data_IF_339460389959
#
_entry.id   IF_339460389959
#
_cell.length_a   1.000
_cell.length_b   1.000
_cell.length_c   1.000
_cell.angle_alpha   90.00
_cell.angle_beta   90.00
_cell.angle_gamma   90.00
#
_symmetry.space_group_name_H-M   'P 1'
#
loop_
_entity.id
_entity.type
_entity.pdbx_description
1 polymer ?
#
# COMPACT_ATOMS: atom_id res chain seq x y z
N UNK A 1 23.10 8.49 4.17
CA UNK A 1 22.58 7.94 3.07
C UNK A 1 22.09 6.72 2.74
N UNK A 2 21.30 6.22 2.51
CA UNK A 2 21.01 5.14 2.75
C UNK A 2 20.97 3.98 1.30
N UNK A 3 21.92 2.87 1.57
CA UNK A 3 22.34 2.26 0.49
C UNK A 3 21.86 1.16 -0.35
N UNK A 4 20.39 1.37 0.32
CA UNK A 4 19.53 0.14 0.11
C UNK A 4 18.32 0.26 -0.63
N UNK A 5 18.03 1.33 -1.25
CA UNK A 5 17.37 1.87 -2.07
C UNK A 5 15.44 1.86 -2.21
N UNK A 6 15.01 0.46 -0.63
CA UNK A 6 13.83 -0.07 -0.56
C UNK A 6 13.22 1.05 0.83
N UNK A 7 12.07 1.63 0.12
CA UNK A 7 11.36 2.76 1.85
C UNK A 7 10.27 2.01 2.23
N UNK A 8 10.03 1.43 3.52
CA UNK A 8 9.15 1.30 4.01
C UNK A 8 8.33 2.51 4.10
N UNK A 9 7.26 2.73 3.41
CA UNK A 9 6.64 3.91 3.35
C UNK A 9 4.72 4.01 3.82
N UNK A 10 4.46 4.04 5.28
CA UNK A 10 3.34 4.16 5.87
C UNK A 10 2.39 5.45 5.58
N UNK A 11 0.93 4.28 4.98
CA UNK A 11 0.45 4.83 3.76
C UNK A 11 -1.08 4.95 4.44
N UNK A 12 -1.53 6.46 4.67
CA UNK A 12 -2.85 6.13 5.31
C UNK A 12 -3.66 7.10 4.12
N UNK A 13 -3.90 7.18 3.03
CA UNK A 13 -4.04 8.10 1.72
C UNK A 13 -4.24 7.97 0.22
N UNK A 14 -4.91 7.80 -0.41
CA UNK A 14 -4.53 8.16 -1.64
C UNK A 14 -2.97 8.97 -2.82
N UNK A 15 -3.55 10.08 -1.62
CA UNK A 15 -2.52 11.00 -1.90
C UNK A 15 -0.40 10.53 -1.64
N UNK A 16 -0.45 9.87 -0.56
CA UNK A 16 0.73 8.92 -0.48
C UNK A 16 1.09 7.99 -1.28
N UNK A 17 0.23 7.25 -1.97
CA UNK A 17 0.61 6.57 -3.26
C UNK A 17 1.04 6.99 -4.67
N UNK A 18 0.95 8.42 -4.41
CA UNK A 18 1.26 9.53 -5.31
C UNK A 18 2.62 9.53 -5.77
N UNK A 19 3.18 9.79 -4.56
CA UNK A 19 4.51 10.35 -4.17
C UNK A 19 5.08 8.94 -3.85
N UNK A 20 5.06 7.62 -4.12
CA UNK A 20 5.37 6.77 -3.82
C UNK A 20 5.88 6.21 -5.16
N UNK A 21 7.24 5.26 -5.62
CA UNK A 21 7.92 4.75 -6.37
C UNK A 21 6.92 2.92 -6.27
N UNK A 22 6.26 2.24 -7.28
CA UNK A 22 6.12 0.97 -7.19
C UNK A 22 7.18 -0.12 -7.53
N UNK A 23 8.14 0.35 -8.01
CA UNK A 23 9.29 -0.33 -8.51
C UNK A 23 10.70 -0.35 -6.67
N UNK A 24 10.14 0.56 -6.27
CA UNK A 24 11.24 0.98 -4.77
C UNK A 24 10.29 0.83 -3.60
N UNK A 25 9.46 1.36 -3.50
CA UNK A 25 8.71 1.30 -2.48
C UNK A 25 7.86 0.53 -2.04
N UNK A 26 7.48 0.16 -0.67
CA UNK A 26 6.74 -0.77 -0.23
C UNK A 26 5.64 -0.18 0.38
N UNK A 27 4.28 -0.47 0.24
CA UNK A 27 3.57 0.34 0.81
C UNK A 27 2.98 -0.37 2.13
N UNK A 28 3.13 0.40 3.24
CA UNK A 28 2.22 -0.37 4.94
C UNK A 28 1.00 0.57 4.77
N UNK A 29 -0.05 -0.51 5.14
CA UNK A 29 -1.39 0.73 5.18
C UNK A 29 -1.38 0.74 6.97
N UNK A 30 -1.57 2.14 7.10
CA UNK A 30 -1.17 2.48 8.45
C UNK A 30 -2.56 1.75 8.98
N UNK A 31 -2.64 1.11 10.34
CA UNK A 31 -3.74 0.49 11.23
C UNK A 31 -5.01 1.72 11.52
N UNK A 32 -5.01 3.45 11.38
CA UNK A 32 -5.65 4.09 11.79
C UNK A 32 -6.50 4.23 10.48
N UNK A 33 -6.25 3.63 9.37
CA UNK A 33 -6.93 3.49 8.30
C UNK A 33 -8.39 2.64 8.20
N UNK A 34 -9.42 3.31 8.10
CA UNK A 34 -10.96 2.45 8.57
C UNK A 34 -10.84 1.59 6.73
N UNK A 35 -11.88 0.98 6.97
CA UNK A 35 -12.12 0.01 5.78
C UNK A 35 -12.40 0.69 4.53
N UNK A 36 -13.43 1.83 4.53
CA UNK A 36 -13.64 2.72 3.28
C UNK A 36 -12.64 3.52 2.93
N UNK A 37 -11.68 3.54 3.58
CA UNK A 37 -10.40 4.43 2.77
C UNK A 37 -9.37 3.50 2.15
N UNK A 38 -9.66 2.23 2.90
CA UNK A 38 -8.27 1.08 2.37
C UNK A 38 -9.50 0.25 0.95
N UNK A 39 -10.43 0.32 1.01
CA UNK A 39 -10.71 -0.05 -0.44
C UNK A 39 -10.32 1.12 -1.27
N UNK A 40 -10.13 2.35 -1.06
CA UNK A 40 -9.41 3.19 -1.99
C UNK A 40 -8.63 3.33 -2.38
N UNK A 41 -7.91 3.21 -1.47
CA UNK A 41 -6.57 3.41 -1.40
C UNK A 41 -6.18 1.55 -1.87
N UNK A 42 -6.40 0.72 -2.20
CA UNK A 42 -6.23 -0.71 -2.68
C UNK A 42 -6.50 -0.73 -4.43
N UNK A 43 -7.40 -0.07 -4.49
CA UNK A 43 -8.10 0.31 -5.77
C UNK A 43 -6.60 1.18 -6.64
N UNK A 44 -6.13 2.44 -5.63
CA UNK A 44 -5.47 2.98 -6.46
C UNK A 44 -3.85 2.43 -6.47
N UNK A 45 -3.99 1.41 -5.62
CA UNK A 45 -3.16 0.74 -5.33
C UNK A 45 -2.87 -0.58 -6.21
N UNK A 46 -3.59 -0.94 -6.50
CA UNK A 46 -3.59 -2.44 -7.92
C UNK A 46 -3.11 -1.17 -9.00
N UNK A 47 -4.58 -0.34 -9.14
CA UNK A 47 -3.98 0.79 -10.86
C UNK A 47 -2.52 0.75 -10.76
N UNK A 48 -1.64 1.20 -9.75
CA UNK A 48 -0.33 1.45 -10.14
C UNK A 48 0.64 0.88 -9.98
N UNK A 49 0.43 -0.10 -9.41
CA UNK A 49 1.07 -1.70 -9.41
C UNK A 49 1.99 -1.38 -8.09
N UNK A 50 1.33 -0.77 -6.85
CA UNK A 50 1.89 -1.29 -5.49
C UNK A 50 1.97 -1.98 -5.14
N UNK A 51 3.35 -2.34 -4.60
CA UNK A 51 3.27 -3.76 -3.34
C UNK A 51 2.92 -3.48 -2.16
N UNK A 52 1.72 -3.82 -1.90
CA UNK A 52 1.11 -3.61 -0.29
C UNK A 52 1.81 -4.60 0.53
N UNK A 53 2.75 -4.54 1.32
CA UNK A 53 2.67 -5.40 2.37
C UNK A 53 2.02 -6.18 3.40
N UNK A 54 0.97 -4.82 4.07
CA UNK A 54 0.14 -5.41 5.20
C UNK A 54 -1.34 -5.09 4.49
N UNK A 55 -1.29 -5.74 2.96
CA UNK A 55 -3.36 -5.62 2.72
C UNK A 55 -3.69 -7.04 3.53
N UNK A 56 -4.43 -6.28 4.75
CA UNK A 56 -5.06 -7.02 5.51
C UNK A 56 -6.71 -6.97 4.83
N UNK A 57 -7.31 -6.78 3.72
CA UNK A 57 -7.86 -6.79 2.80
C UNK A 57 -7.40 -7.14 1.21
N UNK A 58 -7.83 -8.43 1.78
CA UNK A 58 -7.67 -9.54 0.79
C UNK A 58 -8.72 -9.42 -0.38
N UNK A 59 -8.83 -9.23 -2.06
CA UNK A 59 -9.73 -8.86 -3.03
C UNK A 59 -10.23 -10.42 -2.67
N UNK A 60 -9.76 -11.27 -2.41
CA UNK A 60 -9.77 -12.93 -2.51
C UNK A 60 -10.26 -13.69 -0.88
N UNK A 61 -11.09 -13.75 -0.71
CA UNK A 61 -11.08 -14.86 0.75
C UNK A 61 -10.37 -16.12 -0.06
N UNK A 62 -9.14 -16.33 0.27
CA UNK A 62 -8.62 -17.92 0.06
C UNK A 62 -8.52 -18.10 1.61
N UNK A 63 -9.77 -18.49 1.70
CA UNK A 63 -9.52 -19.94 2.52
C UNK A 63 -8.58 -20.83 2.25
N UNK A 64 -8.14 -21.39 3.11
CA UNK A 64 -7.79 -22.34 3.61
C UNK A 64 -8.40 -22.95 4.95
#
# INVERSE_FOLDING_TARGET
MHPSGFTDNLVFNVGDLEKLNPKTDGVRIGHAVGTKKRKEIMTKALGKKFKVFNARVTASGSKS
#
